data_IF_204244879940
#
_entry.id   IF_204244879940
#
_cell.length_a   1.000
_cell.length_b   1.000
_cell.length_c   1.000
_cell.angle_alpha   90.00
_cell.angle_beta   90.00
_cell.angle_gamma   90.00
#
_symmetry.space_group_name_H-M   'P 1'
#
loop_
_entity.id
_entity.type
_entity.pdbx_description
1 polymer ?
#
# COMPACT_ATOMS: atom_id res chain seq x y z
N UNK A 1 -16.57 -6.71 14.66
CA UNK A 1 -16.05 -7.65 13.92
C UNK A 1 -14.70 -8.13 14.38
N UNK A 2 -14.93 -10.00 14.24
CA UNK A 2 -14.22 -11.10 14.80
C UNK A 2 -12.47 -10.74 14.37
N UNK A 3 -11.63 -9.39 14.07
CA UNK A 3 -10.37 -9.60 13.74
C UNK A 3 -9.28 -10.63 13.73
N UNK A 4 -9.26 -11.20 14.77
CA UNK A 4 -8.69 -12.36 14.83
C UNK A 4 -8.49 -13.45 13.93
N UNK A 5 -9.85 -13.76 12.92
CA UNK A 5 -9.87 -15.10 12.56
C UNK A 5 -9.46 -15.10 11.27
N UNK A 6 -9.85 -13.47 10.87
CA UNK A 6 -9.57 -12.96 9.05
C UNK A 6 -8.34 -12.82 9.04
N UNK A 7 -7.42 -12.79 10.27
CA UNK A 7 -5.72 -12.52 9.72
C UNK A 7 -4.84 -13.48 10.22
N UNK A 8 -6.00 -14.92 10.75
CA UNK A 8 -5.43 -16.17 11.13
C UNK A 8 -5.44 -16.84 9.35
N UNK A 9 -6.16 -16.54 8.54
CA UNK A 9 -7.07 -17.16 7.26
C UNK A 9 -5.70 -16.58 6.04
N UNK A 10 -5.39 -15.10 6.30
CA UNK A 10 -4.70 -14.41 6.22
C UNK A 10 -3.18 -14.63 5.74
N UNK A 11 -2.83 -15.47 7.17
CA UNK A 11 -1.46 -15.86 7.13
C UNK A 11 -1.40 -17.00 6.89
N UNK A 12 -2.10 -17.90 7.05
CA UNK A 12 -2.19 -19.51 6.50
C UNK A 12 -2.35 -19.15 5.17
N UNK A 13 -2.91 -18.71 4.27
CA UNK A 13 -3.19 -18.69 3.09
C UNK A 13 -1.02 -17.66 2.44
N UNK A 14 -0.65 -17.18 3.08
CA UNK A 14 0.26 -16.32 2.79
C UNK A 14 1.28 -17.46 2.93
N UNK A 15 1.37 -18.40 3.84
CA UNK A 15 2.19 -19.45 4.29
C UNK A 15 2.16 -20.30 2.92
N UNK A 16 1.00 -20.64 2.55
CA UNK A 16 0.53 -21.65 1.29
C UNK A 16 1.12 -20.56 0.38
N UNK A 17 1.04 -19.38 -0.42
CA UNK A 17 1.49 -18.66 -0.82
C UNK A 17 3.31 -18.68 -1.15
N UNK A 18 3.71 -18.11 0.09
CA UNK A 18 5.30 -18.76 -0.16
C UNK A 18 5.95 -20.36 0.00
N UNK A 19 5.21 -21.07 0.36
CA UNK A 19 5.52 -22.56 -0.70
C UNK A 19 5.35 -22.80 -2.17
N UNK A 20 4.23 -21.95 -2.63
CA UNK A 20 4.12 -21.64 -4.30
C UNK A 20 5.43 -21.17 -4.96
N UNK A 21 5.43 -19.88 -4.11
CA UNK A 21 6.64 -19.47 -4.93
C UNK A 21 8.10 -19.92 -4.71
N UNK A 22 8.34 -21.03 -3.92
CA UNK A 22 9.46 -22.02 -3.63
C UNK A 22 9.60 -22.67 -4.92
N UNK A 23 8.14 -23.22 -4.92
CA UNK A 23 7.91 -24.23 -5.91
C UNK A 23 8.05 -23.55 -7.61
N UNK A 24 8.25 -22.54 -7.23
CA UNK A 24 8.39 -22.17 -9.14
C UNK A 24 7.27 -20.41 -9.79
N UNK A 25 7.86 -20.02 -10.32
CA UNK A 25 6.54 -18.54 -10.58
C UNK A 25 5.68 -19.20 -11.07
N UNK A 26 5.22 -20.40 -12.10
CA UNK A 26 4.60 -21.01 -12.50
C UNK A 26 3.08 -21.49 -11.52
N UNK A 27 3.69 -21.63 -9.72
CA UNK A 27 2.79 -22.11 -9.18
C UNK A 27 1.75 -20.92 -8.69
N UNK A 28 2.44 -19.69 -9.08
CA UNK A 28 1.54 -18.59 -8.58
C UNK A 28 0.13 -18.23 -9.38
N UNK A 29 -0.57 -17.57 -8.87
CA UNK A 29 -2.27 -17.16 -9.66
C UNK A 29 -1.69 -16.13 -11.06
N UNK A 30 -1.23 -16.23 -11.62
CA UNK A 30 -1.61 -15.30 -13.01
C UNK A 30 -2.88 -14.83 -12.90
N UNK A 31 -3.43 -13.48 -13.29
CA UNK A 31 -4.63 -12.89 -14.23
C UNK A 31 -4.49 -11.49 -14.08
N UNK A 32 -4.49 -11.22 -15.47
CA UNK A 32 -4.14 -10.06 -15.76
C UNK A 32 -4.79 -8.84 -16.10
N UNK A 33 -6.27 -9.28 -15.85
CA UNK A 33 -7.47 -8.69 -15.83
C UNK A 33 -7.56 -7.80 -14.79
N UNK A 34 -7.35 -6.06 -15.08
CA UNK A 34 -7.54 -4.81 -14.61
C UNK A 34 -8.66 -5.34 -13.16
N UNK A 35 -8.43 -4.71 -11.92
CA UNK A 35 -9.30 -4.48 -10.95
C UNK A 35 -9.37 -5.90 -10.47
N UNK A 36 -8.71 -6.58 -10.45
CA UNK A 36 -8.81 -8.36 -10.29
C UNK A 36 -7.38 -9.06 -9.72
N UNK A 37 -7.59 -9.43 -8.63
CA UNK A 37 -6.13 -9.94 -7.67
C UNK A 37 -5.64 -10.89 -8.65
N UNK A 38 -4.21 -10.32 -8.86
CA UNK A 38 -3.42 -12.00 -8.98
C UNK A 38 -2.22 -11.88 -8.05
N UNK A 39 -1.22 -12.52 -8.01
CA UNK A 39 -0.03 -12.81 -7.47
C UNK A 39 0.65 -11.91 -8.33
N UNK A 40 0.73 -12.65 -9.59
CA UNK A 40 1.41 -11.97 -10.40
C UNK A 40 1.11 -11.46 -11.79
N UNK A 41 1.37 -10.42 -11.91
CA UNK A 41 0.43 -9.52 -13.41
C UNK A 41 1.65 -9.26 -14.38
N UNK A 42 1.79 -9.57 -15.79
CA UNK A 42 2.61 -8.82 -16.87
C UNK A 42 2.33 -7.54 -16.59
N UNK A 43 3.74 -6.22 -16.90
CA UNK A 43 4.09 -5.27 -17.38
C UNK A 43 4.64 -5.34 -18.73
N UNK A 44 4.27 -4.95 -20.01
CA UNK A 44 4.82 -5.04 -20.77
C UNK A 44 4.18 -3.95 -21.66
N UNK A 45 4.78 -3.19 -22.93
CA UNK A 45 4.19 -2.63 -23.70
C UNK A 45 3.97 -1.21 -23.57
N UNK A 46 2.90 -0.87 -23.56
CA UNK A 46 2.69 0.81 -23.24
C UNK A 46 2.96 0.73 -21.83
N UNK A 47 2.40 0.12 -20.65
CA UNK A 47 3.15 0.17 -19.79
C UNK A 47 4.23 0.73 -19.14
N UNK A 48 5.01 -0.12 -19.83
CA UNK A 48 6.82 0.04 -19.43
C UNK A 48 7.11 1.37 -20.13
N UNK A 49 6.92 1.77 -21.61
CA UNK A 49 6.99 2.80 -21.95
C UNK A 49 6.78 4.36 -21.40
N UNK A 50 5.51 4.01 -20.64
CA UNK A 50 4.98 4.97 -19.41
C UNK A 50 6.04 5.31 -18.11
N UNK A 51 6.13 3.80 -17.72
CA UNK A 51 7.31 3.80 -16.62
C UNK A 51 8.56 4.63 -16.71
N UNK A 52 8.86 3.93 -17.98
CA UNK A 52 10.43 4.49 -18.38
C UNK A 52 10.44 5.76 -18.43
N UNK A 53 9.73 6.31 -19.22
CA UNK A 53 9.46 7.61 -19.60
C UNK A 53 9.77 8.92 -18.34
N UNK A 54 8.51 8.25 -17.23
CA UNK A 54 8.72 8.71 -15.70
C UNK A 54 9.71 8.91 -15.24
N UNK A 55 10.50 8.16 -15.39
CA UNK A 55 12.17 7.57 -14.50
C UNK A 55 12.70 8.28 -15.53
N UNK A 56 13.14 8.52 -16.59
CA UNK A 56 14.01 9.66 -17.41
C UNK A 56 13.48 11.21 -16.85
N UNK A 57 12.14 11.44 -16.95
CA UNK A 57 12.21 12.58 -16.13
C UNK A 57 12.39 13.20 -14.91
N UNK A 58 12.71 11.88 -13.76
CA UNK A 58 12.99 11.87 -12.66
C UNK A 58 14.65 12.10 -12.91
N UNK A 59 15.12 11.75 -13.32
CA UNK A 59 16.75 11.63 -13.59
C UNK A 59 16.75 13.20 -14.21
N UNK A 60 16.24 13.73 -14.77
CA UNK A 60 16.59 15.23 -15.83
C UNK A 60 16.38 16.06 -14.52
N UNK A 61 15.15 16.06 -13.62
CA UNK A 61 14.79 17.05 -12.65
C UNK A 61 15.76 16.64 -11.54
N UNK A 62 16.22 15.30 -11.04
CA UNK A 62 17.61 15.92 -9.85
C UNK A 62 18.85 15.19 -10.80
N UNK A 63 19.33 15.80 -11.59
CA UNK A 63 20.46 15.88 -11.82
C UNK A 63 21.56 15.99 -11.58
N UNK A 64 21.52 14.04 -11.00
CA UNK A 64 22.51 13.73 -9.73
C UNK A 64 23.80 12.66 -10.43
N UNK A 65 25.05 12.58 -9.48
CA UNK A 65 25.81 12.15 -10.08
C UNK A 65 25.77 10.53 -10.64
N UNK A 66 24.43 9.96 -10.12
CA UNK A 66 24.77 8.38 -10.61
C UNK A 66 23.08 8.10 -11.02
N UNK A 67 22.68 8.41 -12.81
CA UNK A 67 21.42 8.93 -13.51
C UNK A 67 21.22 7.41 -13.94
N UNK A 68 21.87 6.32 -13.72
CA UNK A 68 21.64 5.09 -13.70
C UNK A 68 21.09 4.58 -12.55
N UNK A 69 21.42 4.77 -11.50
CA UNK A 69 21.00 4.51 -10.53
C UNK A 69 19.79 4.75 -9.68
N UNK A 70 19.62 6.22 -10.38
CA UNK A 70 17.96 7.45 -9.97
C UNK A 70 17.16 6.37 -10.93
N UNK A 71 17.50 6.34 -12.41
CA UNK A 71 16.56 5.45 -13.21
C UNK A 71 15.82 4.10 -12.29
N UNK A 72 16.89 3.40 -12.57
CA UNK A 72 16.75 1.88 -11.87
C UNK A 72 15.90 1.64 -10.47
N UNK A 73 16.63 2.58 -9.83
CA UNK A 73 15.47 2.65 -8.88
C UNK A 73 13.84 3.22 -7.87
N UNK A 74 13.73 3.99 -9.70
CA UNK A 74 12.47 4.41 -9.82
C UNK A 74 12.03 3.62 -10.74
N UNK A 75 12.79 2.74 -11.83
CA UNK A 75 12.01 1.64 -12.49
C UNK A 75 11.30 0.71 -11.37
N UNK A 76 11.80 0.45 -10.54
CA UNK A 76 11.58 -0.98 -9.71
C UNK A 76 10.37 -0.19 -8.90
N UNK A 77 10.51 0.96 -8.21
CA UNK A 77 9.31 1.43 -7.81
C UNK A 77 8.10 1.78 -8.16
N UNK A 78 8.28 2.07 -9.69
CA UNK A 78 6.80 2.02 -10.52
C UNK A 78 6.61 0.90 -10.92
N UNK A 79 7.34 -0.05 -11.11
CA UNK A 79 6.80 -1.60 -11.48
C UNK A 79 6.23 -1.78 -10.40
N UNK A 80 6.24 -1.40 -9.19
CA UNK A 80 5.71 -2.61 -7.89
C UNK A 80 4.26 -1.33 -7.63
N UNK A 81 4.34 -0.08 -7.87
CA UNK A 81 2.75 0.83 -8.14
C UNK A 81 2.35 0.34 -9.22
N UNK A 82 2.65 -0.13 -10.31
CA UNK A 82 1.48 -0.13 -11.14
C UNK A 82 1.18 -1.98 -11.09
N UNK A 83 1.50 -2.70 -10.56
CA UNK A 83 0.96 -4.10 -10.20
C UNK A 83 0.22 -3.71 -9.11
N UNK A 84 -0.12 -3.47 -8.10
CA UNK A 84 -0.70 -2.91 -7.21
C UNK A 84 -2.34 -1.84 -8.05
N UNK A 85 -1.92 -1.37 -8.42
CA UNK A 85 -2.57 -0.39 -9.53
C UNK A 85 -3.19 -1.23 -10.10
N UNK A 86 -2.69 -2.02 -11.03
CA UNK A 86 -3.92 -3.02 -11.91
C UNK A 86 -4.65 -4.40 -11.22
N UNK A 87 -3.72 -4.42 -9.81
CA UNK A 87 -5.00 -5.73 -8.86
C UNK A 87 -5.91 -4.56 -7.99
N UNK A 88 -6.18 -3.80 -7.91
CA UNK A 88 -7.44 -2.51 -7.12
C UNK A 88 -7.68 -1.88 -7.93
N UNK A 89 -7.19 -1.91 -9.29
CA UNK A 89 -8.19 -0.91 -10.67
C UNK A 89 -8.52 -0.04 -10.30
N UNK A 90 -10.16 0.64 -10.19
CA UNK A 90 -11.20 2.02 -9.76
C UNK A 90 -11.02 2.10 -8.52
N UNK A 91 -10.48 0.94 -7.57
CA UNK A 91 -10.81 1.49 -6.05
C UNK A 91 -9.51 2.26 -5.56
N UNK A 92 -8.22 2.53 -6.74
CA UNK A 92 -7.11 3.77 -6.00
C UNK A 92 -6.86 4.48 -7.41
N UNK A 93 -6.12 5.38 -6.95
CA UNK A 93 -5.25 6.33 -8.18
C UNK A 93 -3.79 6.96 -7.39
N UNK A 94 -2.89 6.71 -8.43
CA UNK A 94 -1.72 7.24 -7.94
C UNK A 94 -2.18 8.89 -7.54
N UNK A 95 -1.15 9.34 -5.93
CA UNK A 95 -1.00 10.39 -5.79
C UNK A 95 -0.55 11.53 -6.99
N UNK A 96 -1.89 12.08 -7.06
CA UNK A 96 -1.34 13.48 -7.73
C UNK A 96 -0.75 14.46 -7.04
N UNK A 97 0.29 14.36 -7.16
CA UNK A 97 1.36 15.96 -6.46
C UNK A 97 1.02 16.88 -7.25
N UNK A 98 0.20 17.29 -7.48
CA UNK A 98 -0.73 18.73 -8.28
C UNK A 98 -1.55 19.48 -7.11
N UNK A 99 -2.28 17.82 -6.39
CA UNK A 99 -3.32 18.54 -5.36
C UNK A 99 -3.07 18.60 -4.32
N UNK A 100 -1.72 17.93 -3.90
CA UNK A 100 -1.12 18.21 -2.30
C UNK A 100 -0.15 18.89 -2.15
N UNK A 101 -0.71 20.44 -1.77
CA UNK A 101 0.07 21.69 -1.47
C UNK A 101 1.22 21.68 -0.96
N UNK A 102 1.74 20.95 0.19
CA UNK A 102 2.50 20.89 1.36
C UNK A 102 3.43 20.44 2.18
N UNK A 103 3.59 18.65 1.60
CA UNK A 103 4.47 18.38 2.42
C UNK A 103 5.38 16.83 1.47
N UNK A 104 6.77 17.33 0.90
CA UNK A 104 7.99 16.93 0.69
C UNK A 104 7.71 15.78 -0.48
N UNK A 105 8.48 14.11 -0.24
CA UNK A 105 8.57 13.20 -1.42
C UNK A 105 7.16 12.36 -1.22
N UNK A 106 6.30 12.87 -0.85
CA UNK A 106 4.85 12.38 -0.76
C UNK A 106 4.55 11.11 0.36
N UNK A 107 5.70 10.09 0.47
CA UNK A 107 5.39 9.05 1.22
C UNK A 107 4.43 8.04 0.91
N UNK A 108 3.65 8.19 -0.07
CA UNK A 108 2.29 7.63 -0.49
C UNK A 108 1.98 7.52 -1.89
N UNK A 109 1.84 6.37 -2.17
CA UNK A 109 2.23 5.62 -3.46
C UNK A 109 0.89 6.27 -4.54
N UNK A 110 -0.13 5.39 -3.93
CA UNK A 110 -1.01 5.46 -4.39
C UNK A 110 -2.39 6.20 -3.21
N UNK A 111 -3.78 6.26 -3.77
CA UNK A 111 -4.90 7.06 -2.90
C UNK A 111 -6.04 5.96 -2.72
N UNK A 112 -7.13 5.75 -2.39
CA UNK A 112 -8.15 5.35 -2.63
C UNK A 112 -9.47 6.76 -2.86
N UNK A 113 -9.86 6.11 -4.11
CA UNK A 113 -10.40 7.31 -4.97
C UNK A 113 -11.48 7.89 -4.25
N UNK A 114 -12.50 6.92 -3.28
CA UNK A 114 -12.99 7.87 -2.54
C UNK A 114 -12.63 8.38 -1.36
N UNK A 115 -11.62 7.88 -0.95
CA UNK A 115 -11.13 8.90 0.30
C UNK A 115 -9.61 9.44 0.25
N UNK A 116 -9.34 9.86 -0.38
CA UNK A 116 -7.86 10.34 -0.63
C UNK A 116 -6.79 10.69 0.61
N UNK A 117 -7.53 10.80 1.84
CA UNK A 117 -6.57 10.07 3.16
C UNK A 117 -6.10 8.90 3.32
N UNK A 118 -6.98 8.12 2.60
CA UNK A 118 -6.47 6.48 3.00
C UNK A 118 -5.42 6.50 1.83
N UNK A 119 -4.05 6.73 2.80
CA UNK A 119 -3.02 6.59 1.94
C UNK A 119 -2.50 4.93 2.04
N UNK A 120 -1.76 4.91 0.77
CA UNK A 120 -1.06 3.21 0.34
C UNK A 120 0.32 3.36 0.25
N UNK A 121 1.36 2.68 0.81
CA UNK A 121 2.74 2.92 0.32
C UNK A 121 3.04 1.46 -0.06
N UNK A 122 3.73 1.41 -1.84
CA UNK A 122 4.13 0.45 -2.26
C UNK A 122 5.80 0.28 -1.80
N UNK A 123 6.07 -0.87 -1.00
CA UNK A 123 7.91 -0.90 -1.07
C UNK A 123 8.12 -2.12 -2.28
N UNK A 124 8.89 -1.82 -2.86
CA UNK A 124 9.55 -2.54 -3.94
C UNK A 124 10.95 -3.11 -3.75
N UNK A 125 11.15 -4.24 -3.97
CA UNK A 125 12.66 -5.25 -3.86
C UNK A 125 12.99 -5.99 -5.14
N UNK A 126 14.13 -5.99 -5.50
CA UNK A 126 14.39 -7.10 -6.45
C UNK A 126 15.36 -8.03 -5.00
N UNK A 127 15.43 -9.58 -5.38
CA UNK A 127 15.79 -10.55 -5.06
C UNK A 127 15.16 -11.54 -5.17
N UNK A 128 15.55 -12.69 -4.08
CA UNK A 128 15.26 -14.12 -3.65
C UNK A 128 13.96 -13.74 -2.72
N UNK A 129 13.07 -14.54 -2.47
CA UNK A 129 11.97 -14.20 -1.73
C UNK A 129 12.36 -14.49 -0.13
N UNK A 130 13.79 -14.88 0.50
CA UNK A 130 13.79 -15.63 1.15
C UNK A 130 15.09 -14.60 1.83
N UNK A 131 16.15 -14.03 1.31
CA UNK A 131 16.71 -12.35 1.10
C UNK A 131 16.51 -11.98 1.37
N UNK A 132 15.41 -11.52 0.73
CA UNK A 132 14.80 -9.70 0.60
C UNK A 132 13.99 -9.47 1.93
N UNK A 133 14.57 -8.29 2.27
CA UNK A 133 13.93 -7.03 3.20
C UNK A 133 13.37 -5.44 2.85
N UNK A 134 12.14 -5.74 3.52
CA UNK A 134 11.64 -4.27 2.75
C UNK A 134 11.61 -3.63 4.15
N UNK A 135 12.66 -2.34 4.18
CA UNK A 135 12.74 -1.12 4.95
C UNK A 135 12.08 -0.61 5.11
N UNK A 136 10.96 0.05 6.10
CA UNK A 136 10.55 0.89 6.16
C UNK A 136 10.00 2.31 7.44
N UNK A 137 9.99 2.95 6.78
CA UNK A 137 10.04 4.78 7.77
C UNK A 137 8.97 4.11 8.70
N UNK A 138 9.40 5.29 9.48
CA UNK A 138 8.21 5.69 11.12
C UNK A 138 6.86 7.02 10.39
N UNK A 139 7.71 7.73 9.00
CA UNK A 139 6.82 8.65 8.35
C UNK A 139 5.98 7.56 7.16
N UNK A 140 6.33 6.53 6.54
CA UNK A 140 5.47 5.67 5.93
C UNK A 140 4.56 5.09 6.40
N UNK A 141 4.98 4.98 7.59
CA UNK A 141 3.96 3.94 8.32
C UNK A 141 3.23 4.97 9.12
N UNK A 142 3.20 6.18 9.19
CA UNK A 142 2.38 7.21 9.94
C UNK A 142 0.96 7.85 8.45
N UNK A 143 1.67 7.86 7.67
CA UNK A 143 0.94 8.70 6.51
C UNK A 143 -0.12 7.17 5.87
N UNK A 144 -0.10 6.36 6.26
CA UNK A 144 -0.47 5.44 5.29
C UNK A 144 -1.62 4.33 6.36
N UNK A 145 -2.11 3.23 5.45
CA UNK A 145 -3.29 2.59 6.27
C UNK A 145 -2.82 1.33 5.93
N UNK A 146 -1.82 0.92 4.59
CA UNK A 146 -1.08 -0.17 4.75
C UNK A 146 -0.31 0.12 3.74
N UNK A 147 0.76 -0.78 3.93
CA UNK A 147 2.31 -1.05 3.12
C UNK A 147 2.16 -2.65 2.32
N UNK A 148 2.42 -2.12 0.99
CA UNK A 148 2.14 -3.00 -0.17
C UNK A 148 3.78 -3.67 -0.60
N UNK A 149 3.99 -4.90 0.10
CA UNK A 149 5.52 -5.24 -0.15
C UNK A 149 5.12 -5.76 -1.86
N UNK A 150 6.08 -5.52 -2.65
CA UNK A 150 6.28 -6.19 -3.79
C UNK A 150 7.72 -6.88 -4.59
N UNK A 151 7.78 -8.44 -4.48
CA UNK A 151 8.78 -8.65 -5.18
C UNK A 151 9.51 -8.39 -6.33
N UNK A 152 10.38 -7.88 -7.08
CA UNK A 152 11.05 -8.37 -8.32
C UNK A 152 11.84 -9.39 -7.82
N UNK A 153 11.52 -10.85 -8.74
CA UNK A 153 11.99 -11.58 -7.92
C UNK A 153 13.23 -12.28 -9.15
N UNK A 154 14.43 -12.45 -8.77
CA UNK A 154 15.48 -12.66 -9.29
C UNK A 154 15.76 -14.26 -9.82
N UNK A 155 15.54 -14.43 -10.92
CA UNK A 155 15.77 -15.90 -11.46
C UNK A 155 17.14 -16.32 -11.13
N UNK A 156 17.53 -17.53 -11.41
CA UNK A 156 18.51 -18.04 -10.60
C UNK A 156 19.48 -18.15 -11.66
N UNK A 157 19.05 -18.09 -13.01
CA UNK A 157 19.70 -17.98 -14.19
C UNK A 157 20.22 -16.30 -14.75
N UNK A 158 21.70 -16.28 -14.66
CA UNK A 158 22.58 -15.24 -15.73
C UNK A 158 22.53 -13.88 -15.53
N UNK A 159 21.81 -12.82 -14.35
CA UNK A 159 22.12 -11.72 -14.40
C UNK A 159 22.39 -11.25 -12.51
N UNK A 160 22.84 -11.12 -11.86
CA UNK A 160 23.42 -10.62 -10.74
C UNK A 160 22.75 -9.26 -10.54
N UNK A 161 22.39 -8.50 -11.62
CA UNK A 161 22.02 -7.71 -11.49
C UNK A 161 20.49 -7.52 -12.40
N UNK A 162 19.64 -6.69 -11.32
CA UNK A 162 18.28 -5.75 -11.98
C UNK A 162 18.74 -5.21 -13.67
N UNK A 163 17.97 -5.75 -14.49
CA UNK A 163 18.15 -5.28 -15.82
C UNK A 163 16.81 -4.05 -15.79
N UNK A 164 16.93 -3.49 -16.02
CA UNK A 164 15.82 -2.09 -16.45
C UNK A 164 15.45 -1.71 -17.66
N UNK A 165 15.74 -2.36 -18.53
CA UNK A 165 15.00 -2.36 -20.25
C UNK A 165 14.60 -3.88 -20.60
N UNK A 166 14.72 -4.60 -19.55
CA UNK A 166 13.86 -6.29 -20.68
C UNK A 166 12.13 -5.68 -20.85
N UNK A 167 11.66 -6.34 -21.83
CA UNK A 167 10.61 -5.94 -22.55
C UNK A 167 9.31 -6.03 -22.10
N UNK A 168 9.39 -7.15 -20.78
CA UNK A 168 8.06 -7.34 -20.30
C UNK A 168 8.97 -7.41 -18.74
N UNK A 169 8.25 -7.15 -17.54
CA UNK A 169 8.33 -7.76 -16.21
C UNK A 169 6.74 -8.36 -15.57
N UNK A 170 7.33 -9.23 -14.59
CA UNK A 170 6.20 -10.31 -14.16
C UNK A 170 6.68 -9.64 -12.06
N UNK A 171 6.45 -8.68 -11.56
CA UNK A 171 6.13 -8.35 -10.28
C UNK A 171 5.15 -9.13 -9.22
N UNK A 172 5.78 -9.46 -8.20
CA UNK A 172 4.81 -10.29 -7.50
C UNK A 172 4.48 -9.96 -6.36
N UNK A 173 2.76 -9.36 -6.02
CA UNK A 173 2.79 -8.81 -4.45
C UNK A 173 2.83 -9.83 -3.93
N UNK A 174 4.53 -9.69 -3.20
CA UNK A 174 4.42 -10.73 -1.79
C UNK A 174 3.53 -10.57 -0.67
N UNK A 175 2.57 -9.51 -0.33
CA UNK A 175 1.73 -9.53 0.40
C UNK A 175 1.76 -8.07 1.16
N UNK A 176 0.80 -7.96 2.22
CA UNK A 176 0.36 -6.33 2.48
C UNK A 176 0.21 -6.60 4.08
N UNK A 177 0.96 -5.48 4.85
CA UNK A 177 0.21 -5.12 6.49
C UNK A 177 -0.43 -3.97 6.04
N UNK A 178 -1.53 -4.01 7.26
CA UNK A 178 -2.34 -2.67 7.98
C UNK A 178 -0.96 -2.05 8.57
N UNK A 179 -0.88 -0.24 9.10
CA UNK A 179 -0.04 0.06 9.58
C UNK A 179 -0.02 -0.22 11.13
N UNK A 180 -1.49 -0.19 11.68
CA UNK A 180 -1.84 -0.53 12.93
C UNK A 180 -1.32 -1.56 13.22
N UNK A 181 -1.39 -3.01 12.28
CA UNK A 181 -0.84 -4.37 13.12
C UNK A 181 0.84 -4.01 12.91
N UNK A 182 1.54 -3.29 11.93
CA UNK A 182 3.21 -3.03 11.91
C UNK A 182 3.20 -1.82 13.23
N UNK A 183 2.66 -1.41 13.78
CA UNK A 183 2.63 -0.36 15.48
C UNK A 183 2.92 -1.93 16.87
N UNK A 184 1.72 -2.51 16.38
CA UNK A 184 1.43 -3.68 16.95
C UNK A 184 2.30 -4.92 17.28
N UNK A 185 2.67 -5.37 16.26
CA UNK A 185 4.27 -6.10 16.24
C UNK A 185 5.00 -5.54 16.62
N UNK A 186 5.60 -4.21 16.23
CA UNK A 186 7.02 -3.30 16.79
C UNK A 186 6.33 -3.61 18.87
N UNK A 187 5.74 -3.03 19.17
CA UNK A 187 5.30 -2.98 20.23
C UNK A 187 5.26 -3.76 21.30
N UNK A 188 4.99 -5.36 20.76
CA UNK A 188 5.04 -6.51 20.88
C UNK A 188 6.87 -7.34 21.02
N UNK A 189 7.76 -6.52 20.49
CA UNK A 189 8.98 -6.75 19.70
C UNK A 189 8.72 -7.90 18.58
N UNK A 190 7.68 -8.46 17.79
CA UNK A 190 7.56 -9.40 17.15
C UNK A 190 8.61 -9.02 15.50
N UNK A 191 9.05 -7.67 15.62
CA UNK A 191 9.57 -7.51 13.86
C UNK A 191 10.90 -6.52 14.39
N UNK A 192 12.05 -6.74 13.54
CA UNK A 192 12.96 -6.08 14.08
C UNK A 192 13.38 -4.80 13.27
N UNK A 193 13.97 -3.79 13.99
CA UNK A 193 14.25 -2.89 14.04
C UNK A 193 15.89 -2.67 13.05
N UNK A 194 15.92 -1.69 11.98
CA UNK A 194 17.25 -1.76 11.67
C UNK A 194 17.71 -0.08 11.53
N UNK A 195 18.86 0.42 12.27
CA UNK A 195 19.04 1.62 11.88
C UNK A 195 20.29 1.95 10.54
N UNK A 196 19.77 3.04 9.98
CA UNK A 196 20.41 3.22 8.82
C UNK A 196 20.13 4.95 8.16
N UNK A 197 21.26 5.40 8.55
CA UNK A 197 21.47 6.72 7.91
C UNK A 197 20.64 7.80 9.12
N UNK A 198 21.03 7.37 10.21
CA UNK A 198 20.68 7.95 11.58
C UNK A 198 18.80 7.72 11.84
N UNK A 199 18.02 6.85 11.32
CA UNK A 199 17.10 6.59 11.27
C UNK A 199 16.35 5.37 11.61
N UNK A 200 15.43 4.78 12.43
CA UNK A 200 15.37 3.58 12.63
C UNK A 200 13.87 3.23 12.04
N UNK A 201 14.34 2.17 10.81
CA UNK A 201 13.79 1.28 9.87
C UNK A 201 13.02 -0.05 10.29
N UNK A 202 11.90 -0.34 10.44
CA UNK A 202 11.08 -1.36 10.37
C UNK A 202 11.35 -2.03 9.12
N UNK A 203 11.85 -3.83 9.48
CA UNK A 203 12.40 -4.94 8.56
C UNK A 203 11.62 -5.31 8.53
N UNK A 204 10.55 -5.91 7.46
CA UNK A 204 9.61 -7.04 7.33
C UNK A 204 10.31 -7.72 5.95
N UNK A 205 9.97 -9.16 6.70
CA UNK A 205 10.82 -10.42 5.46
C UNK A 205 9.23 -10.97 4.65
N UNK A 206 9.21 -11.62 4.23
CA UNK A 206 7.74 -12.18 3.17
C UNK A 206 6.79 -13.12 4.34
N UNK A 207 7.38 -13.31 5.38
CA UNK A 207 6.85 -14.25 6.63
C UNK A 207 6.05 -13.49 7.41
N UNK A 208 6.56 -11.55 7.71
CA UNK A 208 5.58 -11.39 8.02
C UNK A 208 4.33 -10.58 7.48
N UNK A 209 4.21 -10.96 6.29
CA UNK A 209 3.08 -10.30 5.75
C UNK A 209 1.99 -11.34 5.98
N UNK A 210 0.48 -10.28 5.55
CA UNK A 210 -1.17 -10.91 4.66
C UNK A 210 -0.39 -11.07 3.59
N UNK A 211 -1.55 -12.30 3.08
CA UNK A 211 -2.06 -12.56 2.03
C UNK A 211 -2.47 -11.77 1.09
N UNK A 212 -1.76 -11.30 -0.15
CA UNK A 212 -2.32 -9.81 -0.91
C UNK A 212 -3.65 -9.75 -1.35
N UNK A 213 -4.70 -10.79 -1.60
CA UNK A 213 -5.95 -11.46 -1.91
C UNK A 213 -6.56 -10.52 -0.93
N UNK A 214 -6.31 -9.99 0.41
CA UNK A 214 -6.80 -9.52 1.29
C UNK A 214 -6.65 -8.36 1.51
N UNK A 215 -6.13 -7.61 0.24
CA UNK A 215 -5.66 -5.98 0.71
C UNK A 215 -6.81 -5.20 0.01
N UNK A 216 -7.53 -5.72 -1.16
CA UNK A 216 -9.01 -5.38 -1.22
C UNK A 216 -9.96 -5.15 -0.56
N UNK A 217 -10.20 -6.45 0.14
CA UNK A 217 -11.07 -6.35 1.51
C UNK A 217 -11.14 -5.54 2.58
N UNK A 218 -9.48 -5.36 2.68
CA UNK A 218 -9.30 -4.35 3.83
C UNK A 218 -9.11 -3.07 3.45
N UNK A 219 -8.97 -2.59 2.16
CA UNK A 219 -9.24 -1.49 1.88
C UNK A 219 -10.89 -1.02 2.01
N UNK A 220 -12.08 -2.11 0.91
CA UNK A 220 -13.08 -1.94 1.64
C UNK A 220 -13.79 -1.84 2.71
N UNK A 221 -13.23 -2.20 4.05
CA UNK A 221 -13.13 -2.21 5.22
C UNK A 221 -13.18 -0.54 5.90
N UNK A 222 -12.27 -0.35 5.60
CA UNK A 222 -11.69 1.33 5.84
C UNK A 222 -12.62 2.15 4.88
N UNK A 223 -12.99 2.12 3.76
CA UNK A 223 -13.67 2.33 3.15
C UNK A 223 -15.25 3.10 3.83
N UNK A 224 -15.42 1.80 4.29
CA UNK A 224 -17.14 1.52 5.19
C UNK A 224 -16.90 1.87 6.90
N UNK A 225 -15.65 2.08 7.06
CA UNK A 225 -15.34 2.55 8.55
C UNK A 225 -16.01 3.88 9.00
N UNK A 226 -16.65 4.27 10.18
CA UNK A 226 -17.44 5.57 10.16
C UNK A 226 -16.59 6.40 10.40
N UNK A 227 -15.41 5.86 11.69
CA UNK A 227 -14.12 6.50 12.38
C UNK A 227 -13.73 7.38 11.01
N UNK A 228 -13.53 7.06 10.22
CA UNK A 228 -12.64 7.57 9.23
C UNK A 228 -13.39 9.21 8.69
N UNK A 229 -14.92 9.00 8.42
CA UNK A 229 -15.68 10.51 8.15
C UNK A 229 -15.79 11.05 9.53
N UNK A 230 -15.54 10.33 10.83
CA UNK A 230 -15.84 11.28 11.79
C UNK A 230 -14.45 12.27 12.12
N UNK A 231 -13.01 11.42 11.56
CA UNK A 231 -11.84 12.42 11.31
C UNK A 231 -12.03 13.16 10.32
N UNK A 232 -12.25 13.14 9.60
CA UNK A 232 -12.27 13.99 8.43
C UNK A 232 -13.58 15.34 8.75
N UNK A 233 -14.36 14.76 8.97
CA UNK A 233 -15.28 15.75 10.00
C UNK A 233 -14.83 17.05 11.00
N UNK A 234 -14.11 16.33 12.06
CA UNK A 234 -13.17 16.50 13.18
C UNK A 234 -12.42 17.93 12.37
N UNK A 235 -11.29 17.26 11.19
CA UNK A 235 -10.59 18.48 10.40
C UNK A 235 -11.19 19.47 10.40
N UNK A 236 -12.51 19.24 9.48
CA UNK A 236 -13.29 20.38 8.72
C UNK A 236 -13.88 21.24 9.56
N UNK A 237 -14.10 20.93 10.74
CA UNK A 237 -14.69 21.76 11.99
C UNK A 237 -13.12 22.83 11.87
N UNK A 238 -12.15 22.41 12.80
CA UNK A 238 -11.15 23.21 12.46
C UNK A 238 -10.56 23.91 11.97
N UNK A 239 -11.20 23.44 10.58
CA UNK A 239 -10.75 24.56 9.61
C UNK A 239 -11.92 25.47 9.31
N UNK A 240 -13.32 25.46 9.78
CA UNK A 240 -14.24 26.40 9.96
C UNK A 240 -14.59 25.70 8.34
N UNK A 241 -15.09 24.71 7.95
CA UNK A 241 -15.51 24.06 7.26
C UNK A 241 -16.56 23.54 7.43
N UNK A 242 -17.73 24.17 8.33
CA UNK A 242 -18.82 23.42 8.97
C UNK A 242 -19.42 22.55 7.72
N UNK A 243 -19.91 23.15 6.54
CA UNK A 243 -20.38 22.50 5.86
C UNK A 243 -19.92 20.92 5.06
N UNK A 244 -18.49 20.85 5.25
CA UNK A 244 -17.75 19.89 4.93
C UNK A 244 -17.70 18.94 6.59
N UNK A 245 -18.07 19.35 7.62
CA UNK A 245 -17.88 18.70 8.71
C UNK A 245 -19.27 18.02 8.66
N UNK A 246 -20.81 18.78 8.81
CA UNK A 246 -21.82 17.97 8.69
C UNK A 246 -21.86 17.09 7.49
N UNK A 247 -21.33 17.17 6.61
CA UNK A 247 -21.39 16.65 5.09
C UNK A 247 -20.41 14.88 5.65
N UNK A 248 -19.57 15.25 6.53
CA UNK A 248 -18.76 13.84 6.85
C UNK A 248 -19.34 13.27 8.14
N UNK A 249 -19.96 13.83 9.11
CA UNK A 249 -20.83 13.49 10.26
C UNK A 249 -21.91 12.62 9.76
N UNK A 250 -22.49 13.19 8.24
CA UNK A 250 -23.77 12.37 8.33
C UNK A 250 -23.14 11.04 7.25
N UNK A 251 -22.27 11.12 6.61
CA UNK A 251 -22.03 9.84 6.02
C UNK A 251 -21.88 8.87 7.18
N UNK A 252 -20.76 9.60 8.61
CA UNK A 252 -20.45 8.69 9.39
C UNK A 252 -21.99 7.71 10.02
N UNK A 253 -22.82 8.50 10.07
CA UNK A 253 -24.24 8.23 10.88
C UNK A 253 -25.00 7.50 9.66
N UNK A 254 -24.78 7.28 8.31
CA UNK A 254 -25.20 6.81 7.37
C UNK A 254 -24.23 5.21 7.80
N UNK A 255 -23.32 5.25 7.37
CA UNK A 255 -22.57 3.84 7.45
C UNK A 255 -22.74 3.16 8.95
N UNK A 256 -22.86 3.53 10.15
CA UNK A 256 -23.03 3.24 11.55
C UNK A 256 -24.46 2.94 11.64
N UNK A 257 -25.54 3.40 11.08
CA UNK A 257 -26.55 2.34 10.89
C UNK A 257 -26.71 1.41 10.42
N UNK A 258 -26.00 0.75 9.74
CA UNK A 258 -25.92 -0.45 8.51
C UNK A 258 -24.85 -1.26 9.37
N UNK A 259 -24.45 -0.76 10.49
CA UNK A 259 -23.62 -2.19 11.09
C UNK A 259 -24.55 -2.37 12.42
N UNK A 260 -24.96 -3.60 12.59
CA UNK A 260 -25.14 -4.06 14.40
C UNK A 260 -24.17 -4.99 14.74
N UNK A 261 -23.65 -4.65 16.39
CA UNK A 261 -24.51 -3.73 17.14
C UNK A 261 -23.47 -2.42 16.65
N UNK A 262 -24.44 -1.40 17.17
CA UNK A 262 -24.19 0.19 16.93
C UNK A 262 -22.93 0.58 17.54
N UNK A 263 -21.60 0.89 17.25
CA UNK A 263 -20.52 1.27 17.78
C UNK A 263 -20.97 2.90 18.50
N UNK A 264 -20.04 2.81 19.64
CA UNK A 264 -20.35 4.15 20.44
C UNK A 264 -19.90 5.66 19.59
N UNK A 265 -19.63 5.34 18.25
CA UNK A 265 -19.71 5.84 17.55
C UNK A 265 -19.89 7.51 17.13
N UNK A 266 -21.87 6.99 17.04
CA UNK A 266 -22.87 7.61 17.03
C UNK A 266 -23.08 8.90 17.44
N UNK A 267 -22.34 8.89 18.79
CA UNK A 267 -22.22 10.06 19.90
C UNK A 267 -21.75 11.02 19.57
N UNK A 268 -20.65 10.87 19.09
CA UNK A 268 -19.50 11.94 18.71
C UNK A 268 -19.94 12.44 17.36
N UNK A 269 -20.46 11.67 16.48
CA UNK A 269 -21.20 11.91 15.50
C UNK A 269 -22.22 13.14 15.35
N UNK A 270 -23.25 12.65 15.97
CA UNK A 270 -24.03 13.22 16.96
C UNK A 270 -24.19 14.70 17.27
N UNK A 271 -23.13 14.40 18.20
CA UNK A 271 -22.65 15.67 18.93
C UNK A 271 -21.97 16.58 18.12
N UNK A 272 -21.10 16.07 17.41
CA UNK A 272 -20.50 17.16 16.04
C UNK A 272 -21.61 17.86 15.47
N UNK A 273 -22.43 16.93 14.93
CA UNK A 273 -23.43 17.67 14.03
C UNK A 273 -24.57 18.41 15.08
N UNK A 274 -24.20 18.74 16.22
CA UNK A 274 -25.43 19.90 16.92
C UNK A 274 -26.37 19.38 17.32
N UNK A 275 -26.96 17.83 17.42
CA UNK A 275 -27.74 17.40 17.74
C UNK A 275 -27.49 16.09 19.01
N UNK A 276 -28.20 16.98 19.86
CA UNK A 276 -27.81 16.58 21.24
C UNK A 276 -29.09 16.41 22.37
#
# INVERSE_FOLDING_TARGET
MNGMNETKILKDQQNHFIGRLKDGLENLYSYDKQGKFGEIKTISGKDLRDIRQYCWDMVDKFRKAAPQEVFKNNVKGKLGEKIVEKCLGDLVSRVRYDIIPESGDGKVDLTVNSYHTIGIQVKTRYGKADEVKWLIDSEEIEKNKAIVCVLLHKEDCELENFDEFKHEYKPIIAGFLPTDSIHTMVNKNEIEKEMSNGKSLVKLTINNLLYGMGLESYIKTLINDPEIDIKIGNSCMEEKNYKGAVENYTKAINKAIDIEPVPNCHADAYEGRGIG
#
